data_IF_111143632104
#
_entry.id   IF_111143632104
#
_cell.length_a   1.000
_cell.length_b   1.000
_cell.length_c   1.000
_cell.angle_alpha   90.00
_cell.angle_beta   90.00
_cell.angle_gamma   90.00
#
_symmetry.space_group_name_H-M   'P 1'
#
loop_
_entity.id
_entity.type
_entity.pdbx_description
1 polymer ?
#
# COMPACT_ATOMS: atom_id res chain seq x y z
N UNK A 1 -21.43 -14.30 -4.35
CA UNK A 1 -22.22 -13.29 -5.67
C UNK A 1 -22.37 -13.56 -6.67
N UNK A 2 -23.19 -12.84 -7.37
CA UNK A 2 -23.67 -13.50 -8.83
C UNK A 2 -22.59 -13.44 -9.84
N UNK A 3 -22.21 -14.08 -11.15
CA UNK A 3 -21.84 -13.11 -11.92
C UNK A 3 -22.65 -13.30 -13.20
N UNK A 4 -21.82 -12.12 -14.37
CA UNK A 4 -22.84 -11.76 -14.63
C UNK A 4 -22.25 -12.15 -16.16
N UNK A 5 -22.53 -13.61 -16.76
CA UNK A 5 -21.67 -14.43 -17.75
C UNK A 5 -22.43 -13.33 -19.23
N UNK A 6 -22.96 -12.88 -19.54
CA UNK A 6 -23.22 -11.73 -20.29
C UNK A 6 -22.59 -10.98 -21.06
N UNK A 7 -21.18 -10.50 -20.18
CA UNK A 7 -20.28 -8.80 -19.80
C UNK A 7 -19.09 -9.84 -20.08
N UNK A 8 -19.08 -11.15 -19.87
CA UNK A 8 -17.79 -11.94 -20.09
C UNK A 8 -17.44 -12.71 -21.45
N UNK A 9 -16.63 -12.17 -22.03
CA UNK A 9 -15.84 -13.18 -23.14
C UNK A 9 -14.69 -13.80 -22.80
N UNK A 10 -14.17 -14.74 -24.07
CA UNK A 10 -12.71 -15.10 -24.16
C UNK A 10 -11.79 -14.83 -24.94
N UNK A 11 -10.88 -14.04 -24.07
CA UNK A 11 -9.83 -13.45 -25.31
C UNK A 11 -8.64 -14.49 -25.47
N UNK A 12 -8.17 -14.91 -26.75
CA UNK A 12 -7.54 -15.95 -27.00
C UNK A 12 -6.16 -15.38 -27.54
N UNK A 13 -5.77 -15.36 -26.14
CA UNK A 13 -4.28 -14.79 -25.93
C UNK A 13 -2.92 -15.77 -26.29
N UNK A 14 -3.06 -16.29 -27.21
CA UNK A 14 -1.94 -16.87 -27.99
C UNK A 14 -1.63 -17.53 -29.39
N UNK A 15 0.03 -17.42 -30.08
CA UNK A 15 -0.05 -17.32 -31.53
C UNK A 15 0.21 -19.49 -31.55
N UNK A 16 -0.83 -19.37 -32.34
CA UNK A 16 -1.49 -21.28 -32.15
C UNK A 16 -2.60 -21.76 -31.61
N UNK A 17 -3.02 -20.82 -30.89
CA UNK A 17 -4.18 -21.72 -30.15
C UNK A 17 -5.75 -21.99 -31.15
N UNK A 18 -5.70 -23.05 -30.94
CA UNK A 18 -7.35 -23.53 -31.67
C UNK A 18 -8.35 -22.64 -30.88
N UNK A 19 -9.12 -22.58 -31.16
CA UNK A 19 -10.14 -21.43 -30.77
C UNK A 19 -11.18 -22.09 -30.00
N UNK A 20 -10.75 -22.93 -28.91
CA UNK A 20 -11.49 -23.76 -27.91
C UNK A 20 -13.15 -23.10 -27.53
N UNK A 21 -14.15 -23.60 -27.04
CA UNK A 21 -15.10 -23.38 -26.55
C UNK A 21 -15.51 -23.33 -25.38
N UNK A 22 -15.09 -22.47 -24.38
CA UNK A 22 -15.14 -22.65 -22.84
C UNK A 22 -16.49 -22.34 -22.40
N UNK A 23 -16.93 -23.20 -21.43
CA UNK A 23 -18.37 -23.33 -20.52
C UNK A 23 -18.46 -22.63 -19.49
N UNK A 24 -19.26 -21.61 -19.18
CA UNK A 24 -19.48 -21.39 -17.70
C UNK A 24 -20.42 -21.71 -17.00
N UNK A 25 -19.99 -23.08 -16.46
CA UNK A 25 -21.34 -23.52 -15.55
C UNK A 25 -21.94 -24.49 -16.70
N UNK A 26 -23.41 -24.39 -17.31
CA UNK A 26 -24.17 -25.10 -18.33
C UNK A 26 -23.88 -23.94 -20.02
N UNK A 27 -23.04 -23.28 -19.38
CA UNK A 27 -23.73 -21.83 -20.90
C UNK A 27 -22.24 -21.75 -21.57
N UNK A 28 -21.89 -21.73 -23.16
CA UNK A 28 -20.97 -21.51 -23.55
C UNK A 28 -20.63 -20.08 -23.48
N UNK A 29 -19.71 -19.57 -23.07
CA UNK A 29 -18.82 -18.10 -23.41
C UNK A 29 -18.72 -18.00 -25.08
N UNK A 30 -18.96 -16.48 -25.37
CA UNK A 30 -18.19 -16.29 -26.34
C UNK A 30 -16.95 -15.69 -26.43
N UNK A 31 -16.31 -15.61 -27.37
CA UNK A 31 -15.17 -15.34 -27.59
C UNK A 31 -15.13 -14.23 -28.54
N UNK A 32 -13.94 -13.19 -28.24
CA UNK A 32 -14.31 -11.76 -28.66
C UNK A 32 -12.61 -11.79 -28.97
N UNK A 33 -12.53 -10.57 -29.90
CA UNK A 33 -11.02 -10.46 -30.29
C UNK A 33 -10.37 -9.10 -29.54
N UNK A 34 -11.22 -8.71 -28.40
CA UNK A 34 -10.80 -7.60 -27.39
C UNK A 34 -12.01 -7.78 -25.93
N UNK A 35 -11.45 -7.90 -25.25
CA UNK A 35 -12.38 -8.42 -24.14
C UNK A 35 -12.34 -6.86 -23.07
N UNK A 36 -13.46 -6.54 -22.15
CA UNK A 36 -13.35 -5.26 -21.43
C UNK A 36 -13.72 -5.78 -20.02
N UNK A 37 -12.23 -6.16 -19.28
CA UNK A 37 -12.62 -6.01 -17.59
C UNK A 37 -11.82 -4.85 -17.09
N UNK A 38 -12.88 -4.60 -16.00
CA UNK A 38 -12.45 -3.13 -14.91
C UNK A 38 -11.76 -1.88 -15.43
N UNK A 39 -12.56 -2.07 -16.46
CA UNK A 39 -12.12 -0.47 -17.51
C UNK A 39 -11.40 -0.77 -18.68
N UNK A 40 -10.05 -1.77 -18.16
CA UNK A 40 -9.17 -2.02 -18.97
C UNK A 40 -9.66 -2.73 -20.35
N UNK A 41 -9.09 -2.07 -21.67
CA UNK A 41 -9.36 -2.46 -22.95
C UNK A 41 -8.09 -4.07 -23.18
N UNK A 42 -8.39 -5.11 -23.64
CA UNK A 42 -6.88 -6.26 -23.81
C UNK A 42 -7.61 -6.77 -25.18
N UNK A 43 -6.51 -6.72 -26.16
CA UNK A 43 -6.59 -7.29 -27.27
C UNK A 43 -5.74 -8.30 -27.47
N UNK A 44 -6.56 -9.51 -28.12
CA UNK A 44 -6.03 -11.03 -28.70
C UNK A 44 -4.18 -10.80 -28.89
N UNK A 45 -4.07 -9.19 -29.78
CA UNK A 45 -2.13 -9.31 -29.98
C UNK A 45 -1.49 -9.64 -29.02
N UNK A 46 -1.82 -8.70 -27.77
CA UNK A 46 -1.20 -8.08 -26.84
C UNK A 46 -0.12 -6.98 -27.32
N UNK A 47 -0.67 -6.20 -28.64
CA UNK A 47 0.35 -5.57 -28.88
C UNK A 47 0.79 -4.24 -28.32
N UNK A 48 1.99 -4.66 -27.96
CA UNK A 48 2.65 -3.30 -27.10
C UNK A 48 2.48 -2.18 -28.11
N UNK A 49 1.93 -1.19 -27.83
CA UNK A 49 1.81 -0.05 -28.52
C UNK A 49 2.96 0.75 -28.92
N UNK A 50 3.01 1.14 -30.22
CA UNK A 50 4.39 1.93 -30.50
C UNK A 50 4.84 3.41 -29.48
N UNK A 51 3.71 3.93 -28.79
CA UNK A 51 3.51 4.64 -27.69
C UNK A 51 4.56 4.01 -26.35
N UNK A 52 4.22 2.74 -26.38
CA UNK A 52 4.64 1.60 -25.00
C UNK A 52 6.01 1.36 -25.32
N UNK A 53 6.17 1.08 -26.49
CA UNK A 53 7.69 0.72 -26.94
C UNK A 53 8.44 1.59 -26.98
N UNK A 54 8.23 2.87 -27.41
CA UNK A 54 9.12 4.38 -27.37
C UNK A 54 9.42 4.69 -25.47
N UNK A 55 8.19 4.56 -24.52
CA UNK A 55 8.18 5.08 -23.39
C UNK A 55 9.37 3.86 -22.42
N UNK A 56 9.15 2.26 -23.35
CA UNK A 56 10.02 1.28 -22.33
C UNK A 56 11.54 1.65 -22.52
N UNK A 57 11.66 2.06 -24.33
CA UNK A 57 13.31 2.89 -24.50
C UNK A 57 13.43 3.96 -24.04
N UNK A 58 12.44 4.91 -23.67
CA UNK A 58 13.03 6.41 -22.82
C UNK A 58 13.55 5.71 -21.39
N UNK A 59 12.50 4.85 -20.59
CA UNK A 59 12.88 3.97 -19.36
C UNK A 59 14.14 3.79 -19.16
N UNK A 60 14.16 2.61 -19.78
CA UNK A 60 15.65 1.78 -20.10
C UNK A 60 16.61 2.53 -20.35
N UNK A 61 16.50 3.44 -20.77
CA UNK A 61 17.83 4.70 -20.66
C UNK A 61 18.39 5.33 -20.08
N UNK A 62 17.16 6.27 -18.98
CA UNK A 62 17.14 6.63 -17.98
C UNK A 62 17.58 5.65 -16.67
N UNK A 63 17.53 4.60 -16.82
CA UNK A 63 17.81 3.14 -16.04
C UNK A 63 19.18 2.89 -16.30
N UNK A 64 19.40 2.75 -17.59
CA UNK A 64 21.35 2.92 -17.79
C UNK A 64 22.23 3.68 -17.15
N UNK A 65 21.79 4.89 -17.61
CA UNK A 65 22.20 5.96 -17.14
C UNK A 65 22.37 6.03 -15.70
N UNK A 66 21.00 6.04 -15.08
CA UNK A 66 21.67 5.47 -13.31
C UNK A 66 22.31 4.98 -12.48
N UNK A 67 22.61 3.51 -13.74
CA UNK A 67 23.48 2.12 -13.46
C UNK A 67 24.95 2.67 -13.52
N UNK A 68 25.21 3.60 -14.36
CA UNK A 68 26.55 4.10 -14.92
C UNK A 68 26.89 4.86 -14.35
N UNK A 69 26.03 5.88 -13.78
CA UNK A 69 26.31 7.06 -12.99
C UNK A 69 26.64 6.30 -11.50
N UNK A 70 25.25 5.73 -10.83
CA UNK A 70 26.16 4.78 -9.56
C UNK A 70 27.40 4.08 -9.30
N UNK A 71 27.39 3.16 -10.77
CA UNK A 71 28.84 2.77 -10.47
C UNK A 71 30.04 3.39 -11.04
N UNK A 72 30.05 4.68 -11.70
CA UNK A 72 30.68 5.19 -11.20
C UNK A 72 31.55 6.51 -10.24
N UNK A 73 30.46 6.52 -9.23
CA UNK A 73 30.24 7.32 -8.06
C UNK A 73 31.05 6.16 -6.77
N UNK A 74 32.29 6.49 -6.63
CA UNK A 74 32.78 5.72 -5.30
C UNK A 74 31.93 4.99 -4.09
N UNK A 75 32.68 4.29 -4.00
CA UNK A 75 32.18 3.60 -2.69
C UNK A 75 31.88 4.75 -1.51
N UNK A 76 32.49 5.38 -1.28
CA UNK A 76 32.87 6.49 -0.07
C UNK A 76 31.07 7.35 -0.22
N UNK A 77 31.06 7.70 -1.79
CA UNK A 77 29.87 8.97 -1.74
C UNK A 77 28.39 8.16 -1.53
N UNK A 78 28.45 6.79 -1.46
CA UNK A 78 27.81 5.90 -1.72
C UNK A 78 27.40 5.72 -0.30
N UNK A 79 27.93 5.68 0.54
CA UNK A 79 28.53 5.02 2.10
C UNK A 79 27.58 6.67 2.65
N UNK A 80 28.59 7.34 2.03
CA UNK A 80 27.75 9.03 3.01
C UNK A 80 25.97 8.75 2.51
N UNK A 81 25.80 8.77 1.21
CA UNK A 81 24.53 8.98 1.43
C UNK A 81 23.34 7.69 1.94
N UNK A 82 23.82 6.97 2.00
CA UNK A 82 23.48 5.68 2.72
C UNK A 82 23.43 5.69 4.40
N UNK A 83 24.26 6.07 4.58
CA UNK A 83 24.58 6.65 6.27
C UNK A 83 23.74 8.39 6.34
N UNK A 84 23.53 9.30 5.71
CA UNK A 84 22.41 10.10 5.51
C UNK A 84 21.59 9.75 5.82
N UNK A 85 20.82 9.11 4.93
CA UNK A 85 19.62 8.36 4.99
C UNK A 85 18.87 7.92 6.42
N UNK A 86 19.91 6.83 6.37
CA UNK A 86 19.43 5.97 7.55
C UNK A 86 19.53 7.21 9.04
N UNK A 87 20.37 8.07 9.10
CA UNK A 87 20.58 8.98 10.35
C UNK A 87 19.18 10.22 10.26
N UNK A 88 18.42 10.96 9.19
CA UNK A 88 17.26 11.55 8.62
C UNK A 88 16.03 10.07 8.98
N UNK A 89 15.89 8.61 8.74
CA UNK A 89 14.90 7.77 9.03
C UNK A 89 14.91 7.80 11.16
N UNK A 90 16.68 7.40 11.53
CA UNK A 90 16.45 7.67 13.24
C UNK A 90 16.20 8.84 14.43
N UNK A 91 16.38 10.11 13.11
CA UNK A 91 15.79 11.30 13.48
C UNK A 91 14.50 11.38 13.40
N UNK A 92 13.61 11.06 12.79
CA UNK A 92 12.44 11.11 12.09
C UNK A 92 11.39 10.75 12.90
N UNK A 93 11.86 8.87 13.06
CA UNK A 93 11.59 8.13 14.04
C UNK A 93 11.73 8.61 15.46
N UNK A 94 12.31 9.15 16.20
CA UNK A 94 12.81 9.63 17.43
C UNK A 94 12.03 11.02 18.06
N UNK A 95 11.44 11.44 17.19
CA UNK A 95 10.12 12.88 17.36
C UNK A 95 8.91 12.23 18.60
N UNK A 96 9.56 13.14 19.68
CA UNK A 96 8.09 12.70 20.73
C UNK A 96 7.46 14.06 19.95
N UNK A 97 5.68 13.28 19.94
CA UNK A 97 4.51 14.19 19.64
C UNK A 97 4.61 15.32 21.47
N UNK A 98 4.78 16.17 21.02
CA UNK A 98 4.20 17.85 22.43
C UNK A 98 3.08 17.46 22.39
N UNK A 99 2.83 16.34 23.08
CA UNK A 99 1.62 16.30 23.91
C UNK A 99 1.49 17.38 25.43
N UNK A 100 0.79 18.66 24.73
CA UNK A 100 0.59 19.92 25.48
C UNK A 100 -0.68 19.14 26.66
N UNK A 101 0.34 19.65 27.88
CA UNK A 101 -0.43 19.64 29.00
C UNK A 101 -0.55 20.46 29.70
N UNK A 102 -2.13 20.89 29.59
CA UNK A 102 -2.30 21.72 30.49
C UNK A 102 -2.53 22.07 32.28
N UNK A 103 -1.28 22.74 32.74
CA UNK A 103 -1.59 23.02 34.42
C UNK A 103 -2.95 23.29 34.76
N UNK A 104 -3.91 22.98 35.89
CA UNK A 104 -4.25 23.88 36.69
C UNK A 104 -3.89 23.80 38.35
N UNK A 105 -3.30 25.18 38.00
CA UNK A 105 -3.25 25.92 39.38
C UNK A 105 -3.57 25.79 40.86
N UNK A 106 -3.47 25.39 41.89
CA UNK A 106 -3.91 25.94 42.98
C UNK A 106 -3.70 24.68 43.91
N UNK A 107 -2.85 25.63 45.38
CA UNK A 107 -2.68 24.99 46.87
C UNK A 107 -3.65 25.19 47.06
N UNK A 108 -4.50 24.43 48.59
CA UNK A 108 -5.45 25.31 49.55
C UNK A 108 -6.01 24.43 50.56
N UNK A 109 -5.45 24.49 51.79
CA UNK A 109 -5.95 23.46 53.15
C UNK A 109 -6.71 23.20 53.82
N UNK A 110 -6.92 22.25 54.28
CA UNK A 110 -7.86 21.31 55.23
C UNK A 110 -8.85 22.10 55.97
N UNK A 111 -10.26 21.73 56.01
CA UNK A 111 -11.06 21.70 57.00
C UNK A 111 -11.80 20.76 57.12
N UNK A 112 -11.85 20.85 58.66
CA UNK A 112 -12.26 19.24 58.57
C UNK A 112 -13.80 19.60 60.16
N UNK A 113 -14.92 18.39 60.37
CA UNK A 113 -15.83 18.75 61.67
C UNK A 113 -15.95 16.75 62.09
N UNK A 114 -17.00 16.89 62.97
CA UNK A 114 -17.19 15.64 63.61
C UNK A 114 -18.44 15.25 63.14
N UNK A 115 -19.52 14.60 64.43
CA UNK A 115 -19.31 13.29 64.83
C UNK A 115 -20.26 12.33 64.46
N UNK A 116 -20.34 11.22 65.12
CA UNK A 116 -20.05 10.14 66.03
C UNK A 116 -20.68 9.01 66.64
N UNK A 117 -21.17 8.43 67.72
CA UNK A 117 -21.62 7.40 67.95
C UNK A 117 -22.01 5.98 67.61
N UNK A 118 -21.50 5.15 68.42
CA UNK A 118 -21.44 4.43 69.43
C UNK A 118 -22.28 3.49 68.93
N UNK A 119 -22.36 2.03 68.83
CA UNK A 119 -22.91 1.00 69.64
C UNK A 119 -21.86 -0.63 68.72
N UNK A 120 -21.63 -1.58 69.39
CA UNK A 120 -21.85 -2.03 70.72
C UNK A 120 -22.52 -3.26 71.19
N UNK A 121 -22.05 -4.30 70.60
CA UNK A 121 -21.82 -5.55 71.09
C UNK A 121 -20.62 -6.68 70.47
N UNK A 122 -20.37 -7.58 71.78
CA UNK A 122 -19.58 -8.86 71.92
C UNK A 122 -19.88 -9.70 72.15
N UNK A 123 -19.42 -10.66 71.47
CA UNK A 123 -20.13 -12.71 71.98
C UNK A 123 -21.01 -12.77 70.82
N UNK A 124 -20.96 -13.87 69.53
CA UNK A 124 -19.73 -15.40 70.42
C UNK A 124 -18.80 -15.22 69.38
#
# INVERSE_FOLDING_TARGET
MKFSKAKCKVLHVSWGNLKNKYRLGREWIESSPVEKGLGVLVDEKLNMSRKCVVTAQKANGILGYIKRSMASRSREVILFLYSTLMRSHLVYCGQPSVRERHEPVGLGPAEGHKDGQRAGAALL
#
